data_IF_862766089125
#
_entry.id   IF_862766089125
#
_cell.length_a   1.000
_cell.length_b   1.000
_cell.length_c   1.000
_cell.angle_alpha   90.00
_cell.angle_beta   90.00
_cell.angle_gamma   90.00
#
_symmetry.space_group_name_H-M   'P 1'
#
loop_
_entity.id
_entity.type
_entity.pdbx_description
1 polymer ?
#
# COMPACT_ATOMS: atom_id res chain seq x y z
N UNK A 1 9.19 -56.36 -19.44
CA UNK A 1 9.43 -54.95 -20.42
C UNK A 1 8.20 -54.01 -20.71
N UNK A 2 8.40 -52.87 -20.79
CA UNK A 2 7.81 -51.78 -21.29
C UNK A 2 7.11 -50.97 -20.39
N UNK A 3 6.56 -49.60 -19.78
CA UNK A 3 7.64 -48.72 -20.16
C UNK A 3 6.66 -47.61 -19.39
N UNK A 4 7.67 -46.63 -18.86
CA UNK A 4 8.11 -45.57 -18.67
C UNK A 4 6.29 -44.51 -18.22
N UNK A 5 6.78 -43.73 -16.99
CA UNK A 5 6.11 -42.22 -17.66
C UNK A 5 4.86 -42.09 -16.92
N UNK A 6 4.38 -41.29 -15.81
CA UNK A 6 4.97 -40.32 -15.27
C UNK A 6 4.28 -39.46 -14.20
N UNK A 7 5.26 -38.50 -13.87
CA UNK A 7 4.11 -37.22 -13.28
C UNK A 7 3.26 -37.15 -12.63
N UNK A 8 2.62 -37.55 -10.93
CA UNK A 8 1.86 -36.99 -10.42
C UNK A 8 2.27 -35.26 -10.78
N UNK A 9 1.84 -34.58 -11.11
CA UNK A 9 1.96 -33.07 -11.01
C UNK A 9 0.63 -32.43 -11.39
N UNK A 10 0.48 -31.60 -10.14
CA UNK A 10 -1.01 -30.82 -10.10
C UNK A 10 -2.23 -31.81 -9.54
N UNK A 11 -2.95 -31.52 -8.57
CA UNK A 11 -3.84 -30.21 -8.32
C UNK A 11 -4.48 -30.41 -7.05
N UNK A 12 -3.19 -30.30 -5.91
CA UNK A 12 -3.75 -29.39 -4.35
C UNK A 12 -3.59 -27.94 -4.35
N UNK A 13 -3.60 -27.46 -5.65
CA UNK A 13 -3.53 -25.76 -5.98
C UNK A 13 -5.08 -25.31 -4.97
N UNK A 14 -5.75 -25.92 -4.46
CA UNK A 14 -7.30 -25.04 -4.45
C UNK A 14 -7.57 -24.85 -2.83
N UNK A 15 -7.00 -25.42 -1.91
CA UNK A 15 -7.37 -25.48 -0.26
C UNK A 15 -6.31 -24.29 0.33
N UNK A 16 -5.87 -23.48 0.13
CA UNK A 16 -5.35 -22.29 0.37
C UNK A 16 -5.59 -21.56 0.16
N UNK A 17 -6.69 -20.93 -0.03
CA UNK A 17 -7.79 -19.40 -0.58
C UNK A 17 -7.13 -18.93 1.08
N UNK A 18 -5.61 -18.09 1.57
CA UNK A 18 -5.85 -17.50 2.92
C UNK A 18 -6.50 -16.42 2.94
N UNK A 19 -7.40 -16.46 3.88
CA UNK A 19 -8.63 -15.43 4.06
C UNK A 19 -7.99 -13.83 3.56
N UNK A 20 -8.52 -13.44 2.80
CA UNK A 20 -7.56 -12.47 2.39
C UNK A 20 -7.81 -11.22 3.55
N UNK A 21 -6.18 -11.51 4.16
CA UNK A 21 -6.09 -10.40 5.14
C UNK A 21 -6.18 -8.87 4.82
N UNK A 22 -7.10 -8.16 5.32
CA UNK A 22 -6.89 -6.57 4.41
C UNK A 22 -5.75 -5.88 5.09
N UNK A 23 -5.58 -4.57 4.70
CA UNK A 23 -4.49 -3.99 4.88
C UNK A 23 -4.23 -4.05 6.39
N UNK A 24 -3.26 -4.03 6.92
CA UNK A 24 -3.00 -3.65 8.75
C UNK A 24 -1.94 -3.16 8.23
N UNK A 25 -2.34 -1.83 9.28
CA UNK A 25 -1.27 -0.62 9.63
C UNK A 25 -0.81 -0.94 11.46
N UNK A 26 0.05 -0.15 11.74
CA UNK A 26 1.19 -0.60 12.53
C UNK A 26 1.34 0.95 13.55
N UNK A 27 1.08 1.74 12.58
CA UNK A 27 0.39 3.16 13.41
C UNK A 27 -1.23 3.33 13.67
N UNK A 28 -1.55 4.22 14.80
CA UNK A 28 -2.53 5.21 14.63
C UNK A 28 -2.46 6.02 13.96
N UNK A 29 -3.88 7.09 13.34
CA UNK A 29 -3.91 8.49 12.48
C UNK A 29 -3.18 9.30 13.84
N UNK A 30 -3.52 9.35 15.15
CA UNK A 30 -2.82 10.22 15.41
C UNK A 30 -1.37 9.71 15.38
N UNK A 31 -0.66 8.81 15.52
CA UNK A 31 0.73 8.71 16.08
C UNK A 31 1.24 8.71 14.57
N UNK A 32 0.81 8.77 13.06
CA UNK A 32 0.91 9.68 11.75
C UNK A 32 1.38 10.77 12.15
N UNK A 33 0.37 11.72 12.80
CA UNK A 33 0.52 12.99 12.75
C UNK A 33 2.00 13.34 13.83
N UNK A 34 1.67 12.68 14.72
CA UNK A 34 3.01 12.92 15.60
C UNK A 34 4.16 12.36 15.63
N UNK A 35 4.10 11.33 14.64
CA UNK A 35 5.49 10.77 14.06
C UNK A 35 6.23 11.80 13.12
N UNK A 36 5.10 12.44 11.85
CA UNK A 36 5.60 13.19 11.25
C UNK A 36 5.81 14.83 11.86
N UNK A 37 5.44 15.03 12.93
CA UNK A 37 5.75 16.17 13.47
C UNK A 37 6.97 16.36 14.71
N UNK A 38 7.14 15.11 14.91
CA UNK A 38 8.78 14.75 15.27
C UNK A 38 9.77 14.65 14.60
N UNK A 39 9.60 14.06 13.41
CA UNK A 39 10.51 14.40 12.03
C UNK A 39 10.85 15.57 11.40
N UNK A 40 9.90 17.11 11.76
CA UNK A 40 9.86 18.35 11.41
C UNK A 40 9.13 17.95 9.71
N UNK A 41 8.58 17.36 9.65
CA UNK A 41 7.81 17.00 8.27
C UNK A 41 6.41 17.66 8.30
N UNK A 42 5.99 18.44 7.16
CA UNK A 42 4.74 18.89 6.91
C UNK A 42 3.38 17.88 7.41
N UNK A 43 2.19 18.75 8.14
CA UNK A 43 1.06 18.46 8.00
C UNK A 43 0.67 17.09 6.56
N UNK A 44 0.59 17.43 5.48
CA UNK A 44 0.11 17.33 3.83
C UNK A 44 0.81 15.78 4.28
N UNK A 45 2.49 15.23 4.70
CA UNK A 45 2.61 14.56 4.71
C UNK A 45 1.92 13.29 5.29
N UNK A 46 1.91 13.27 6.81
CA UNK A 46 0.69 12.51 7.09
C UNK A 46 -0.66 12.04 6.42
N UNK A 47 -1.06 13.30 6.02
CA UNK A 47 -2.18 13.41 5.00
C UNK A 47 -2.40 12.50 3.90
N UNK A 48 -1.15 12.76 3.23
CA UNK A 48 -1.00 11.47 2.01
C UNK A 48 -0.68 10.22 2.52
N UNK A 49 -0.14 9.82 3.65
CA UNK A 49 -0.22 8.78 4.37
C UNK A 49 -1.74 7.93 4.79
N UNK A 50 -2.62 9.00 5.26
CA UNK A 50 -3.70 8.88 5.91
C UNK A 50 -4.57 8.60 3.85
N UNK A 51 -4.51 9.04 3.56
CA UNK A 51 -5.48 8.97 1.91
C UNK A 51 -4.62 7.57 1.43
N UNK A 52 -3.36 7.01 1.19
CA UNK A 52 -2.74 6.03 0.63
C UNK A 52 -3.66 4.52 1.79
N UNK A 53 -3.40 5.13 2.61
CA UNK A 53 -4.51 3.98 3.84
C UNK A 53 -5.87 3.93 3.41
N UNK A 54 -6.48 5.05 3.30
CA UNK A 54 -8.08 4.64 2.97
C UNK A 54 -8.01 4.23 1.75
N UNK A 55 -7.75 4.45 0.68
CA UNK A 55 -7.67 3.92 -0.73
C UNK A 55 -7.04 2.25 -0.39
N UNK A 56 -6.07 1.90 0.17
CA UNK A 56 -5.91 0.18 0.13
C UNK A 56 -7.16 -0.05 0.91
N UNK A 57 -7.56 0.73 2.15
CA UNK A 57 -9.17 0.24 2.45
C UNK A 57 -10.18 -0.26 1.73
N UNK A 58 -10.55 0.96 1.19
CA UNK A 58 -11.99 0.77 0.09
C UNK A 58 -11.29 -0.58 -0.97
N UNK A 59 -9.98 -0.48 -1.57
CA UNK A 59 -9.77 -1.40 -2.55
C UNK A 59 -9.77 -2.68 -1.69
N UNK A 60 -9.37 -2.98 -0.77
CA UNK A 60 -8.88 -4.21 -0.23
C UNK A 60 -7.87 -4.57 -0.42
N UNK A 61 -6.33 -3.68 -0.36
CA UNK A 61 -5.29 -3.76 -1.13
C UNK A 61 -4.57 -4.15 0.19
N UNK A 62 -3.74 -5.68 0.29
CA UNK A 62 -2.56 -5.58 1.47
C UNK A 62 -1.52 -4.47 0.36
N UNK A 63 -0.35 -4.36 1.58
CA UNK A 63 1.20 -3.89 0.46
C UNK A 63 1.29 -4.56 -0.75
N UNK A 64 1.62 -5.53 -0.03
CA UNK A 64 2.13 -6.34 -1.55
C UNK A 64 1.16 -6.48 -2.53
N UNK A 65 -0.13 -6.40 -2.53
CA UNK A 65 -1.08 -6.20 -3.77
C UNK A 65 -0.77 -4.86 -4.21
N UNK A 66 -0.51 -3.91 -3.44
CA UNK A 66 -0.16 -2.45 -4.14
C UNK A 66 0.99 -2.09 -4.60
N UNK A 67 2.42 -3.25 -4.04
CA UNK A 67 3.30 -2.66 -4.19
C UNK A 67 3.58 -3.44 -5.83
N UNK A 68 2.60 -4.03 -5.91
CA UNK A 68 2.37 -4.98 -7.41
C UNK A 68 1.96 -4.03 -8.62
N UNK A 69 0.77 -3.27 -8.31
CA UNK A 69 -0.04 -2.33 -9.07
C UNK A 69 0.45 -0.96 -9.14
N UNK A 70 1.09 -0.89 -8.20
CA UNK A 70 2.04 0.58 -8.70
C UNK A 70 3.81 0.39 -9.19
N UNK A 71 4.01 -0.59 -9.29
CA UNK A 71 5.26 -0.94 -9.60
C UNK A 71 6.12 -0.47 -8.83
N UNK A 72 5.95 -0.38 -7.11
CA UNK A 72 6.99 -0.06 -5.99
C UNK A 72 7.54 -0.98 -5.16
N UNK A 73 8.14 -0.86 -5.03
CA UNK A 73 9.20 -1.65 -3.98
C UNK A 73 8.47 -1.84 -2.77
N UNK A 74 7.92 -2.79 -1.62
CA UNK A 74 6.87 -3.50 -0.65
C UNK A 74 8.09 -2.48 0.60
N UNK A 75 9.42 -2.42 0.50
CA UNK A 75 10.06 -1.98 1.22
C UNK A 75 9.68 0.11 1.28
N UNK A 76 9.76 0.50 -0.13
CA UNK A 76 9.18 1.80 -0.02
C UNK A 76 7.77 2.18 0.61
N UNK A 77 6.66 1.36 0.29
CA UNK A 77 5.55 1.52 0.77
C UNK A 77 5.65 1.42 2.45
N UNK A 78 5.96 0.16 2.41
CA UNK A 78 6.18 0.01 4.40
C UNK A 78 7.05 1.25 5.22
N UNK A 79 8.12 1.61 4.25
CA UNK A 79 8.52 2.72 5.03
C UNK A 79 7.96 4.17 4.88
N UNK A 80 6.79 4.59 3.98
CA UNK A 80 6.00 5.59 3.81
C UNK A 80 5.03 5.11 4.80
N UNK A 81 4.43 4.24 4.66
CA UNK A 81 3.20 3.94 5.52
C UNK A 81 3.52 4.14 7.14
N UNK A 82 4.69 3.84 7.45
CA UNK A 82 5.23 4.07 8.56
C UNK A 82 5.95 5.43 8.70
N UNK A 83 5.67 5.96 8.32
CA UNK A 83 6.52 7.53 8.35
C UNK A 83 8.01 7.71 8.91
N UNK A 84 8.27 6.67 8.11
CA UNK A 84 10.08 6.65 7.96
C UNK A 84 10.82 7.22 6.75
N UNK A 85 10.15 7.25 5.67
CA UNK A 85 10.84 7.78 4.66
C UNK A 85 9.66 8.25 3.76
N UNK A 86 9.30 9.43 2.71
CA UNK A 86 8.86 10.07 2.00
C UNK A 86 8.45 9.64 0.56
N UNK A 87 7.40 9.08 -0.55
CA UNK A 87 7.61 9.21 -2.01
C UNK A 87 7.74 10.67 -2.13
N UNK A 88 8.99 10.07 -3.27
CA UNK A 88 9.15 11.55 -4.11
C UNK A 88 7.98 11.88 -5.58
N UNK A 89 7.54 12.56 -6.07
CA UNK A 89 6.48 13.09 -7.05
C UNK A 89 6.18 11.75 -8.12
N UNK A 90 7.26 10.86 -8.57
CA UNK A 90 7.26 9.82 -9.42
C UNK A 90 6.67 8.62 -8.75
N UNK A 91 6.80 8.45 -7.17
CA UNK A 91 6.39 7.31 -6.72
C UNK A 91 5.20 7.67 -6.19
N UNK A 92 4.53 8.96 -5.97
CA UNK A 92 2.69 9.72 -5.61
C UNK A 92 2.25 9.01 -6.84
N UNK A 93 2.75 9.46 -7.87
CA UNK A 93 2.24 9.51 -9.12
C UNK A 93 1.93 8.04 -9.43
N UNK A 94 2.72 7.05 -9.24
CA UNK A 94 2.71 5.46 -9.49
C UNK A 94 1.30 5.16 -8.56
N UNK A 95 1.28 5.39 -7.53
CA UNK A 95 0.45 5.10 -5.90
C UNK A 95 -0.94 5.52 -6.92
N UNK A 96 -1.03 6.67 -6.79
CA UNK A 96 -2.52 7.15 -7.60
C UNK A 96 -2.75 6.75 -8.57
N UNK A 97 -2.43 6.34 -9.95
CA UNK A 97 -2.08 5.78 -10.99
C UNK A 97 -3.12 4.09 -10.59
N UNK A 98 -2.43 3.17 -9.57
CA UNK A 98 -2.55 2.09 -8.98
C UNK A 98 -4.35 2.21 -8.81
N UNK A 99 -4.67 3.12 -8.40
CA UNK A 99 -5.95 3.48 -8.08
C UNK A 99 -7.04 4.23 -8.68
N UNK A 100 -6.24 4.66 -10.07
CA UNK A 100 -7.04 5.03 -11.10
C UNK A 100 -7.22 6.32 -11.26
N UNK A 101 -6.47 7.18 -9.88
CA UNK A 101 -6.70 8.13 -9.88
C UNK A 101 -5.79 9.35 -10.31
N UNK A 102 -5.87 10.43 -10.64
CA UNK A 102 -4.93 11.43 -10.96
C UNK A 102 -3.58 12.01 -9.46
N UNK A 103 -2.67 12.42 -9.74
CA UNK A 103 -2.32 12.78 -8.23
C UNK A 103 -2.40 14.03 -8.00
N UNK A 104 -3.29 15.06 -8.96
CA UNK A 104 -3.57 16.65 -8.21
C UNK A 104 -5.13 15.62 -7.26
N UNK A 105 -5.70 14.79 -7.79
CA UNK A 105 -6.92 14.04 -6.54
C UNK A 105 -6.43 13.75 -5.31
N UNK A 106 -5.41 12.51 -5.88
CA UNK A 106 -4.47 12.51 -4.41
C UNK A 106 -4.05 13.49 -3.85
N UNK A 107 -3.67 14.37 -3.80
CA UNK A 107 -2.90 15.62 -3.26
C UNK A 107 -4.23 16.51 -2.20
N UNK A 108 -5.33 16.58 -3.01
CA UNK A 108 -6.59 16.76 -2.40
C UNK A 108 -6.97 16.02 -1.42
N UNK A 109 -7.29 15.01 -1.42
CA UNK A 109 -7.84 13.89 -0.05
C UNK A 109 -6.18 13.79 0.84
N UNK A 110 -4.76 14.14 0.67
CA UNK A 110 -3.81 14.37 1.35
C UNK A 110 -4.30 15.29 2.24
N UNK A 111 -4.60 16.72 1.56
CA UNK A 111 -5.17 18.07 2.05
C UNK A 111 -6.58 18.01 2.58
N UNK A 112 -7.60 17.63 2.42
CA UNK A 112 -8.72 16.82 3.28
C UNK A 112 -8.62 16.08 4.44
N UNK A 113 -7.56 15.05 4.48
CA UNK A 113 -6.85 14.81 5.87
C UNK A 113 -6.04 15.73 6.56
N UNK A 114 -5.02 16.27 6.49
CA UNK A 114 -4.28 16.95 6.66
C UNK A 114 -5.16 18.12 7.57
N UNK A 115 -6.09 18.46 7.55
CA UNK A 115 -7.00 19.59 7.55
C UNK A 115 -8.23 18.97 8.99
N UNK A 116 -8.23 17.72 8.90
CA UNK A 116 -8.93 17.30 10.03
C UNK A 116 -7.88 16.99 11.31
#
# INVERSE_FOLDING_TARGET
>A
MNDESGLEVSQASEEKAKRRRGPVFTLTEEQVFHRCEQRKHSRICAGQVLALRDLMCRAGWSIKALAGHANVSISHLSDFLNVKKFFTTECLFRVARAFGLLLSRFDKMAEARAAA
#
